data_IF_795876194499
#
_entry.id   IF_795876194499
#
_cell.length_a   1.000
_cell.length_b   1.000
_cell.length_c   1.000
_cell.angle_alpha   90.00
_cell.angle_beta   90.00
_cell.angle_gamma   90.00
#
_symmetry.space_group_name_H-M   'P 1'
#
loop_
_entity.id
_entity.type
_entity.pdbx_description
1 polymer ?
#
# COMPACT_ATOMS: atom_id res chain seq x y z
N UNK A 1 -7.30 1.32 23.67
CA UNK A 1 -8.27 1.79 22.38
C UNK A 1 -7.33 0.90 21.53
N UNK A 2 -8.47 -0.47 21.07
CA UNK A 2 -7.55 -1.23 19.58
C UNK A 2 -7.87 -0.44 18.63
N UNK A 3 -6.77 0.23 17.67
CA UNK A 3 -6.69 0.20 17.10
C UNK A 3 -6.85 -1.14 16.02
N UNK A 4 -8.39 -0.80 15.20
CA UNK A 4 -8.45 -1.91 14.24
C UNK A 4 -7.51 -2.12 13.24
N UNK A 5 -6.44 -2.20 12.96
CA UNK A 5 -5.63 -2.22 11.67
C UNK A 5 -6.47 -2.78 10.88
N UNK A 6 -6.93 -2.27 10.14
CA UNK A 6 -7.40 -2.71 8.32
C UNK A 6 -6.70 -4.32 8.24
N UNK A 7 -7.01 -5.53 8.24
CA UNK A 7 -6.15 -6.27 7.75
C UNK A 7 -6.38 -6.53 5.83
N UNK A 8 -4.61 -6.45 5.63
CA UNK A 8 -4.62 -6.17 4.14
C UNK A 8 -4.07 -7.42 3.40
N UNK A 9 -4.49 -7.73 2.12
CA UNK A 9 -4.29 -8.96 1.65
C UNK A 9 -3.47 -8.63 0.41
N UNK A 10 -3.24 -9.75 0.08
CA UNK A 10 -2.34 -9.83 -1.42
C UNK A 10 -3.31 -9.36 -2.13
N UNK A 11 -2.45 -8.49 -3.15
CA UNK A 11 -3.37 -7.77 -4.37
C UNK A 11 -4.35 -6.73 -4.19
N UNK A 12 -4.41 -5.99 -2.77
CA UNK A 12 -4.84 -5.48 -2.33
C UNK A 12 -4.13 -4.08 -2.71
N UNK A 13 -5.33 -3.00 -2.91
CA UNK A 13 -4.70 -1.99 -3.92
C UNK A 13 -4.88 -0.58 -2.19
N UNK A 14 -3.66 -0.11 -2.42
CA UNK A 14 -3.89 0.86 -1.23
C UNK A 14 -3.04 1.76 -1.09
N UNK A 15 -2.88 3.04 -0.69
CA UNK A 15 -2.07 4.25 -0.45
C UNK A 15 -1.62 4.61 -0.18
N UNK A 16 -0.20 5.28 -0.03
CA UNK A 16 0.69 6.14 0.83
C UNK A 16 -0.07 6.90 2.08
N UNK A 17 0.20 6.70 3.17
CA UNK A 17 -0.09 8.06 4.73
C UNK A 17 0.48 8.74 4.89
N UNK A 18 2.36 8.93 4.33
CA UNK A 18 3.11 9.49 4.07
C UNK A 18 3.56 9.76 2.95
N UNK A 19 4.73 10.71 3.33
CA UNK A 19 6.01 11.10 2.30
C UNK A 19 7.21 9.95 2.38
N UNK A 20 7.55 9.36 1.60
CA UNK A 20 8.86 8.72 1.42
C UNK A 20 9.35 9.39 0.62
N UNK A 21 10.13 10.52 0.74
CA UNK A 21 11.19 11.54 -0.02
C UNK A 21 12.13 10.27 -1.17
N UNK A 22 12.57 9.48 -0.40
CA UNK A 22 13.84 8.93 -0.71
C UNK A 22 13.60 7.85 -1.70
N UNK A 23 12.16 7.41 -1.97
CA UNK A 23 11.36 6.83 -3.12
C UNK A 23 10.76 7.78 -4.15
N UNK A 24 10.81 8.92 -3.85
CA UNK A 24 9.70 9.91 -4.58
C UNK A 24 8.58 9.67 -4.42
N UNK A 25 8.14 9.05 -3.39
CA UNK A 25 6.79 8.76 -3.62
C UNK A 25 6.09 9.64 -2.56
N UNK A 26 4.77 9.95 -3.01
CA UNK A 26 3.87 11.15 -1.72
C UNK A 26 2.75 10.40 -0.52
N UNK A 27 2.65 10.95 0.07
CA UNK A 27 1.10 10.63 0.47
C UNK A 27 0.00 10.90 -0.65
N UNK A 28 -0.82 9.89 -0.45
CA UNK A 28 -1.81 9.27 -1.54
C UNK A 28 -1.28 8.77 -2.99
N UNK A 29 -0.29 8.10 -2.69
CA UNK A 29 0.28 7.36 -4.29
C UNK A 29 -0.29 5.93 -4.11
N UNK A 30 -0.75 5.89 -4.68
CA UNK A 30 -1.80 4.67 -5.02
C UNK A 30 -0.34 3.43 -5.53
N UNK A 31 -0.43 2.20 -4.83
CA UNK A 31 -0.10 0.66 -4.98
C UNK A 31 -0.26 -0.46 -4.81
N UNK A 32 0.49 -1.76 -5.33
CA UNK A 32 -0.53 -2.87 -4.99
C UNK A 32 0.45 -3.76 -4.09
N UNK A 33 -0.46 -4.56 -3.36
CA UNK A 33 0.68 -5.35 -2.15
C UNK A 33 0.62 -6.47 -3.04
N UNK A 34 2.09 -6.75 -3.08
CA UNK A 34 2.67 -8.08 -3.92
C UNK A 34 3.42 -9.28 -3.01
N UNK A 35 3.51 -9.05 -1.75
CA UNK A 35 3.73 -9.81 -1.27
C UNK A 35 3.35 -9.82 0.75
N UNK A 36 3.14 -10.61 1.74
CA UNK A 36 2.97 -10.49 3.09
C UNK A 36 4.47 -10.94 3.49
N UNK A 37 5.70 -9.87 3.61
CA UNK A 37 6.82 -10.32 4.27
C UNK A 37 6.86 -10.78 5.90
N UNK A 38 6.44 -10.28 6.29
CA UNK A 38 6.28 -10.70 7.71
C UNK A 38 5.00 -10.12 8.48
N UNK A 39 4.42 -10.40 9.76
CA UNK A 39 3.13 -10.01 10.24
C UNK A 39 3.19 -7.94 10.18
N UNK A 40 2.26 -7.79 10.07
CA UNK A 40 2.00 -6.41 9.29
C UNK A 40 2.96 -5.48 8.09
N UNK A 41 3.76 -6.28 7.64
CA UNK A 41 5.10 -5.75 6.63
C UNK A 41 4.62 -6.44 5.31
N UNK A 42 4.31 -5.63 4.46
CA UNK A 42 3.51 -6.02 2.92
C UNK A 42 4.79 -5.37 1.79
N UNK A 43 5.49 -6.01 1.17
CA UNK A 43 6.11 -5.87 0.00
C UNK A 43 4.72 -5.09 -0.71
N UNK A 44 4.90 -3.94 -1.08
CA UNK A 44 4.11 -3.00 -1.85
C UNK A 44 4.75 -2.48 -3.54
N UNK A 45 4.22 -2.85 -4.96
CA UNK A 45 4.74 -2.36 -6.09
C UNK A 45 3.88 -0.76 -6.13
N UNK A 46 4.53 -0.22 -6.49
CA UNK A 46 4.16 1.33 -7.47
C UNK A 46 4.20 1.40 -8.87
N UNK A 47 3.10 1.20 -9.62
CA UNK A 47 3.62 1.43 -11.01
C UNK A 47 2.68 2.27 -11.81
N UNK A 48 3.47 2.75 -12.77
CA UNK A 48 2.37 4.02 -13.54
C UNK A 48 1.74 3.69 -14.45
N UNK A 49 0.59 4.23 -15.17
CA UNK A 49 -0.48 3.99 -15.92
C UNK A 49 -0.28 3.00 -17.28
N UNK A 50 1.28 2.79 -17.68
CA UNK A 50 1.03 1.88 -18.47
C UNK A 50 1.35 0.61 -17.51
N UNK A 51 1.42 0.21 -16.68
CA UNK A 51 1.58 -0.56 -15.63
C UNK A 51 3.33 -0.79 -15.51
N UNK A 52 3.85 -0.18 -15.63
CA UNK A 52 5.61 -0.40 -15.41
C UNK A 52 6.09 0.06 -14.08
N UNK A 53 6.60 -0.76 -12.99
CA UNK A 53 6.94 -0.66 -12.13
C UNK A 53 7.91 0.46 -11.60
N UNK A 54 7.82 1.31 -10.97
CA UNK A 54 8.81 2.62 -10.83
C UNK A 54 9.27 2.61 -9.24
N UNK A 55 9.08 1.80 -8.11
CA UNK A 55 9.22 1.63 -7.21
C UNK A 55 8.53 0.13 -6.34
N UNK A 56 9.30 -0.47 -5.55
CA UNK A 56 9.02 -1.49 -5.14
C UNK A 56 9.65 -1.55 -3.47
N UNK A 57 8.97 -1.11 -2.63
CA UNK A 57 9.19 -1.62 -1.32
C UNK A 57 8.11 -2.00 -0.01
N UNK A 58 9.17 -1.63 1.26
CA UNK A 58 8.68 -3.55 2.12
C UNK A 58 7.64 -1.80 3.01
N UNK A 59 6.52 -2.08 3.45
CA UNK A 59 5.75 -0.85 4.07
C UNK A 59 5.27 -1.89 4.81
N UNK A 60 4.62 -1.04 6.26
CA UNK A 60 4.17 -1.30 7.44
C UNK A 60 2.64 -1.11 6.84
N UNK A 61 1.50 -2.24 7.94
CA UNK A 61 0.30 -1.97 7.32
C UNK A 61 -0.15 -0.43 8.05
N UNK A 62 0.57 0.31 9.29
CA UNK A 62 0.25 1.50 9.36
C UNK A 62 0.85 2.61 8.50
N UNK A 63 2.25 2.25 7.86
CA UNK A 63 1.76 3.55 6.71
C UNK A 63 1.18 3.69 5.39
N UNK A 64 -0.31 2.46 5.06
CA UNK A 64 -0.62 1.95 4.47
C UNK A 64 -2.25 2.44 4.51
N UNK A 65 -3.22 2.79 3.32
CA UNK A 65 -4.81 2.79 3.42
C UNK A 65 -5.07 2.11 2.21
N UNK A 66 -6.22 0.49 2.68
CA UNK A 66 -6.46 0.18 1.79
C UNK A 66 -7.66 1.17 0.65
N UNK A 67 -7.40 0.82 -0.56
CA UNK A 67 -8.60 1.74 -1.26
C UNK A 67 -9.81 0.40 -1.51
N UNK A 68 -10.85 1.16 -1.28
CA UNK A 68 -12.05 0.68 -2.05
C UNK A 68 -12.99 1.35 -3.30
N UNK A 69 -12.87 0.97 -4.16
CA UNK A 69 -13.23 1.49 -5.23
C UNK A 69 -14.99 2.07 -5.68
N UNK A 70 -15.30 0.94 -4.97
CA UNK A 70 -17.46 1.17 -4.71
C UNK A 70 -17.67 0.59 -3.49
N UNK A 71 -18.76 1.07 -3.16
CA UNK A 71 -19.26 0.58 -1.60
C UNK A 71 -19.72 -0.82 -1.22
N UNK A 72 -19.23 -1.28 -0.33
CA UNK A 72 -19.80 -2.91 0.35
C UNK A 72 -21.16 -2.60 0.35
N UNK A 73 -21.77 -3.21 -0.70
CA UNK A 73 -23.13 -3.80 -0.16
C UNK A 73 -23.79 -4.82 0.40
#
# INVERSE_FOLDING_TARGET
MLNTLTKLNLLDVVALKENLSKHHLKMGQVGTIVEELAPDVYEVEFSDNDGQTYAMLPLKSEQLIKLYFAPET
#
